data_IF_400802380845
#
_entry.id   IF_400802380845
#
_cell.length_a   1.000
_cell.length_b   1.000
_cell.length_c   1.000
_cell.angle_alpha   90.00
_cell.angle_beta   90.00
_cell.angle_gamma   90.00
#
_symmetry.space_group_name_H-M   'P 1'
#
loop_
_entity.id
_entity.type
_entity.pdbx_description
1 polymer ?
#
# COMPACT_ATOMS: atom_id res chain seq x y z
N UNK A 1 7.22 -13.06 -11.52
CA UNK A 1 6.33 -14.25 -10.64
C UNK A 1 7.16 -15.35 -10.03
N UNK A 2 7.89 -15.46 -9.33
CA UNK A 2 8.61 -16.56 -8.61
C UNK A 2 7.13 -17.79 -8.16
N UNK A 3 6.64 -16.58 -7.41
CA UNK A 3 5.16 -17.16 -6.96
C UNK A 3 4.12 -18.48 -7.52
N UNK A 4 4.31 -17.62 -9.09
CA UNK A 4 3.14 -18.08 -10.02
C UNK A 4 4.10 -19.32 -10.61
N UNK A 5 5.44 -19.33 -10.65
CA UNK A 5 6.43 -20.25 -11.75
C UNK A 5 6.60 -21.48 -11.34
N UNK A 6 6.32 -21.59 -9.96
CA UNK A 6 6.87 -22.53 -9.14
C UNK A 6 5.19 -23.73 -8.99
N UNK A 7 3.94 -23.24 -8.95
CA UNK A 7 3.50 -24.17 -8.82
C UNK A 7 2.06 -24.10 -9.67
N UNK A 8 2.36 -23.13 -11.32
CA UNK A 8 1.24 -23.14 -11.79
C UNK A 8 1.63 -22.81 -13.50
N UNK A 9 3.00 -23.27 -13.53
CA UNK A 9 3.36 -22.81 -14.51
C UNK A 9 3.26 -21.33 -15.35
N UNK A 10 2.96 -20.79 -14.09
CA UNK A 10 2.89 -19.13 -14.92
C UNK A 10 1.31 -19.03 -15.17
N UNK A 11 0.92 -19.51 -14.92
CA UNK A 11 -0.52 -19.52 -15.09
C UNK A 11 -1.77 -19.52 -14.05
N UNK A 12 -2.09 -17.86 -14.08
CA UNK A 12 -3.35 -17.79 -13.44
C UNK A 12 -4.51 -17.00 -13.92
N UNK A 13 -5.61 -17.60 -13.06
CA UNK A 13 -6.78 -16.79 -14.45
C UNK A 13 -7.26 -15.17 -13.45
N UNK A 14 -7.11 -15.77 -12.03
CA UNK A 14 -6.74 -14.84 -11.02
C UNK A 14 -6.17 -14.34 -10.27
N UNK A 15 -5.95 -12.77 -9.98
CA UNK A 15 -4.71 -12.85 -8.93
C UNK A 15 -5.34 -12.08 -8.17
N UNK A 16 -5.42 -11.99 -6.51
CA UNK A 16 -5.49 -11.48 -5.62
C UNK A 16 -4.28 -10.60 -4.87
N UNK A 17 -4.21 -9.37 -4.64
CA UNK A 17 -2.68 -9.13 -4.14
C UNK A 17 -2.77 -7.88 -3.91
N UNK A 18 -1.43 -6.98 -3.68
CA UNK A 18 -1.08 -5.54 -3.11
C UNK A 18 -0.91 -5.26 -4.53
N UNK A 19 -1.94 -4.28 -5.17
CA UNK A 19 -1.62 -3.62 -5.93
C UNK A 19 -0.42 -3.45 -6.39
N UNK A 20 0.23 -2.40 -6.01
CA UNK A 20 1.71 -2.32 -6.67
C UNK A 20 2.80 -3.32 -6.47
N UNK A 21 2.39 -4.25 -6.14
CA UNK A 21 3.45 -5.22 -6.00
C UNK A 21 3.04 -6.21 -7.76
N UNK A 22 1.90 -6.31 -7.33
CA UNK A 22 0.95 -7.11 -8.56
C UNK A 22 1.33 -6.58 -10.21
N UNK A 23 1.21 -4.91 -10.08
CA UNK A 23 1.28 -4.15 -11.03
C UNK A 23 2.64 -4.35 -11.29
N UNK A 24 3.86 -4.44 -10.59
CA UNK A 24 5.46 -4.41 -11.04
C UNK A 24 5.69 -5.81 -11.27
N UNK A 25 4.74 -7.06 -11.09
CA UNK A 25 5.11 -7.81 -11.69
C UNK A 25 4.56 -8.00 -13.19
N UNK A 26 3.29 -8.03 -13.12
CA UNK A 26 2.95 -7.81 -14.66
C UNK A 26 3.58 -7.01 -15.24
N UNK A 27 4.00 -5.82 -14.73
CA UNK A 27 5.18 -5.13 -15.95
C UNK A 27 6.48 -5.65 -15.95
N UNK A 28 7.10 -6.26 -15.66
CA UNK A 28 8.36 -7.07 -15.41
C UNK A 28 8.20 -8.54 -16.10
N UNK A 29 7.06 -9.07 -16.07
CA UNK A 29 6.66 -10.34 -16.90
C UNK A 29 6.20 -9.98 -18.20
N UNK A 30 5.78 -8.74 -18.43
CA UNK A 30 4.71 -8.11 -19.63
C UNK A 30 3.66 -9.30 -19.57
N UNK A 31 2.94 -9.36 -18.80
CA UNK A 31 1.78 -9.79 -18.41
C UNK A 31 0.66 -9.51 -18.86
N UNK A 32 -0.37 -10.18 -19.15
CA UNK A 32 -1.63 -9.67 -19.86
C UNK A 32 -2.73 -9.65 -18.07
N UNK A 33 -2.25 -8.75 -17.13
CA UNK A 33 -3.40 -8.77 -16.15
C UNK A 33 -4.40 -7.34 -16.26
N UNK A 34 -5.81 -7.28 -15.85
CA UNK A 34 -6.32 -6.09 -15.38
C UNK A 34 -7.11 -6.03 -14.03
N UNK A 35 -6.67 -4.88 -13.28
CA UNK A 35 -7.59 -4.79 -12.13
C UNK A 35 -8.94 -4.69 -12.22
N UNK A 36 -9.60 -5.28 -11.55
CA UNK A 36 -11.00 -5.35 -12.05
C UNK A 36 -11.75 -4.42 -10.27
N UNK A 37 -11.65 -5.16 -9.38
CA UNK A 37 -11.98 -4.54 -8.20
C UNK A 37 -11.05 -4.57 -6.96
N UNK A 38 -11.40 -3.68 -6.28
CA UNK A 38 -10.67 -3.32 -4.98
C UNK A 38 -11.47 -4.40 -3.73
N UNK A 39 -10.72 -4.42 -2.45
CA UNK A 39 -11.02 -5.44 -1.62
C UNK A 39 -11.25 -3.83 -0.40
N UNK A 40 -12.06 -4.12 0.58
CA UNK A 40 -12.41 -3.36 1.28
C UNK A 40 -11.53 -3.62 2.79
N UNK A 41 -11.22 -3.06 3.38
CA UNK A 41 -10.81 -2.98 5.08
C UNK A 41 -12.02 -3.58 5.96
N UNK A 42 -12.17 -3.85 7.14
CA UNK A 42 -13.12 -3.24 7.79
C UNK A 42 -13.36 -2.55 8.11
N UNK A 43 -12.47 -0.99 7.80
CA UNK A 43 -12.96 0.34 8.13
C UNK A 43 -13.69 0.62 6.47
N UNK A 44 -13.86 0.02 5.68
CA UNK A 44 -14.48 0.08 4.63
C UNK A 44 -13.65 0.93 3.37
N UNK A 45 -12.64 1.10 3.85
CA UNK A 45 -11.53 1.40 2.59
C UNK A 45 -10.87 0.53 1.52
N UNK A 46 -10.22 1.19 0.65
CA UNK A 46 -9.37 -0.02 -0.13
C UNK A 46 -7.99 0.69 -0.16
N UNK A 47 -7.46 1.66 0.53
CA UNK A 47 -6.29 2.10 0.39
C UNK A 47 -5.28 1.74 1.50
N UNK A 48 -3.98 1.78 1.42
CA UNK A 48 -3.32 1.44 2.70
C UNK A 48 -2.32 2.49 2.78
N UNK A 49 -1.41 2.52 3.45
CA UNK A 49 -0.37 3.64 4.01
C UNK A 49 0.67 3.20 4.67
N UNK A 50 1.99 3.94 4.31
CA UNK A 50 3.44 3.86 5.12
C UNK A 50 3.44 4.62 6.26
N UNK A 51 3.87 3.87 7.28
CA UNK A 51 3.97 4.07 8.66
C UNK A 51 5.71 4.14 8.58
N UNK A 52 6.02 5.68 8.75
CA UNK A 52 7.95 6.23 9.34
C UNK A 52 7.60 5.77 10.37
N UNK A 53 8.60 4.89 10.67
CA UNK A 53 8.57 4.31 12.54
C UNK A 53 10.54 4.79 12.78
N UNK A 54 10.26 5.10 14.07
CA UNK A 54 11.57 4.94 14.90
C UNK A 54 11.33 4.56 15.87
N UNK A 55 12.81 3.94 17.17
CA UNK A 55 12.45 3.33 18.18
C UNK A 55 11.40 4.49 19.38
N UNK A 56 10.85 3.63 20.24
CA UNK A 56 10.06 4.83 21.13
C UNK A 56 11.08 5.60 21.38
N UNK A 57 12.31 5.79 22.62
CA UNK A 57 13.36 6.35 22.60
C UNK A 57 13.44 7.20 21.99
N UNK A 58 13.65 7.25 20.60
CA UNK A 58 14.37 8.28 19.64
C UNK A 58 13.66 9.78 20.20
N UNK A 59 14.53 11.09 20.06
CA UNK A 59 13.98 12.16 19.93
C UNK A 59 12.78 12.47 18.91
N UNK A 60 12.98 11.93 17.47
CA UNK A 60 12.16 12.56 16.52
C UNK A 60 10.46 12.09 16.77
N UNK A 61 9.70 13.14 16.19
CA UNK A 61 8.46 12.86 16.68
C UNK A 61 7.77 13.29 15.42
N UNK A 62 8.08 13.83 14.03
CA UNK A 62 7.57 13.76 13.29
C UNK A 62 8.81 13.55 11.85
N UNK A 63 7.96 13.73 10.19
CA UNK A 63 8.90 13.29 9.56
C UNK A 63 9.85 14.43 9.23
N UNK A 64 10.32 15.13 9.22
CA UNK A 64 11.36 16.33 9.04
C UNK A 64 12.17 16.31 10.46
N UNK A 65 12.11 15.56 11.15
CA UNK A 65 12.96 15.31 12.85
C UNK A 65 14.47 14.44 11.91
N UNK A 66 13.77 13.56 10.98
CA UNK A 66 14.75 12.13 10.09
C UNK A 66 15.66 13.30 9.49
N UNK A 67 15.84 14.14 9.31
CA UNK A 67 17.48 14.88 8.93
C UNK A 67 18.42 14.27 9.40
N UNK A 68 19.39 13.87 8.66
CA UNK A 68 20.47 12.82 8.69
C UNK A 68 20.60 11.83 9.68
N UNK A 69 19.03 10.98 9.37
CA UNK A 69 19.07 9.96 10.18
C UNK A 69 19.14 8.75 8.66
N UNK A 70 19.85 7.63 8.93
CA UNK A 70 19.78 6.11 8.07
C UNK A 70 18.31 5.83 8.06
N UNK A 71 17.54 5.92 6.59
CA UNK A 71 16.26 5.53 6.64
C UNK A 71 16.04 4.18 5.63
N UNK A 72 15.65 3.23 6.34
CA UNK A 72 15.54 2.33 5.58
C UNK A 72 13.98 2.35 5.02
N UNK A 73 14.02 2.38 3.61
CA UNK A 73 12.74 2.18 2.68
C UNK A 73 12.29 0.14 2.39
N UNK A 74 11.17 -0.05 2.34
CA UNK A 74 10.41 -0.66 1.37
C UNK A 74 11.26 -0.97 -0.10
N UNK A 75 11.00 -2.42 -0.71
CA UNK A 75 11.38 -2.16 -2.11
C UNK A 75 10.76 -1.44 -3.04
N UNK A 76 11.54 -0.96 -4.15
CA UNK A 76 11.10 0.30 -5.00
C UNK A 76 9.39 -0.60 -5.80
N UNK A 77 8.78 -1.59 -5.32
CA UNK A 77 7.51 -2.10 -6.05
C UNK A 77 6.96 -1.81 -5.00
N UNK A 78 6.93 -1.45 -3.07
CA UNK A 78 6.15 -1.72 -2.29
C UNK A 78 5.69 0.27 -2.95
N UNK A 79 4.87 0.71 -3.05
CA UNK A 79 4.47 1.88 -3.39
C UNK A 79 4.36 2.73 -1.94
N UNK A 80 3.70 2.20 -1.29
CA UNK A 80 3.26 3.04 0.05
C UNK A 80 5.30 2.97 1.22
N UNK A 81 5.92 2.03 1.04
CA UNK A 81 7.26 1.74 1.79
C UNK A 81 8.30 2.58 1.21
N UNK A 82 7.94 3.09 -0.35
CA UNK A 82 9.23 3.10 -1.11
C UNK A 82 8.94 4.80 -1.62
N UNK A 83 7.81 5.15 -2.71
CA UNK A 83 7.97 5.97 -3.40
C UNK A 83 7.29 7.08 -2.59
N UNK A 84 5.68 6.60 -2.04
CA UNK A 84 4.62 7.38 -0.96
C UNK A 84 5.95 8.28 -0.17
N UNK A 85 6.91 7.62 0.49
CA UNK A 85 7.73 7.55 1.72
C UNK A 85 8.26 8.84 1.20
N UNK A 86 9.33 9.01 0.19
CA UNK A 86 10.23 9.52 -0.83
C UNK A 86 9.34 10.47 -0.65
N UNK A 87 8.32 11.09 -0.96
CA UNK A 87 7.16 12.34 -1.06
C UNK A 87 7.03 13.00 0.06
N UNK A 88 6.63 12.25 0.92
CA UNK A 88 6.66 12.66 2.40
C UNK A 88 7.74 12.98 2.93
N UNK A 89 9.23 12.60 2.76
CA UNK A 89 10.54 12.64 3.62
C UNK A 89 10.58 13.91 2.44
N UNK A 90 10.87 13.81 1.24
CA UNK A 90 10.80 15.09 0.54
C UNK A 90 10.11 16.73 1.06
N UNK A 91 8.99 15.83 0.67
CA UNK A 91 7.91 17.26 1.05
C UNK A 91 8.48 18.11 2.78
N UNK A 92 8.94 17.04 3.63
CA UNK A 92 9.00 17.10 5.17
C UNK A 92 10.66 17.98 5.40
N UNK A 93 11.17 18.30 3.74
CA UNK A 93 12.76 18.98 4.06
C UNK A 93 13.87 17.89 4.13
N UNK A 94 13.52 16.70 4.17
CA UNK A 94 14.64 15.69 4.41
C UNK A 94 15.29 15.01 3.29
N UNK A 95 16.82 15.55 2.95
CA UNK A 95 17.00 14.85 1.48
C UNK A 95 17.87 13.22 2.14
N UNK A 96 17.73 12.77 0.97
CA UNK A 96 17.69 11.38 0.62
C UNK A 96 18.97 11.57 0.23
N UNK A 97 19.69 10.13 0.30
CA UNK A 97 20.90 9.81 -0.12
C UNK A 97 21.00 9.12 -2.28
N UNK A 98 21.46 9.35 -2.52
CA UNK A 98 21.53 8.75 -3.96
C UNK A 98 20.73 7.28 -4.33
N UNK A 99 21.54 6.59 -3.42
CA UNK A 99 21.24 5.43 -2.98
C UNK A 99 20.37 4.98 -2.11
N UNK A 100 19.37 4.36 -2.22
CA UNK A 100 18.66 4.06 -1.17
C UNK A 100 18.58 2.88 -0.45
N UNK A 101 18.41 2.77 0.56
CA UNK A 101 18.52 1.27 1.48
C UNK A 101 17.50 0.94 1.43
N UNK A 102 17.13 -0.24 1.44
CA UNK A 102 16.03 -1.24 1.50
C UNK A 102 15.70 -2.25 2.05
N UNK A 103 15.01 -2.78 2.28
CA UNK A 103 14.51 -4.03 3.15
C UNK A 103 13.46 -4.87 2.73
N UNK A 104 13.02 -5.88 2.26
CA UNK A 104 11.96 -6.45 1.97
C UNK A 104 10.71 -6.68 2.85
N UNK A 105 11.17 -7.49 4.22
CA UNK A 105 10.13 -7.32 4.89
C UNK A 105 10.13 -6.00 6.00
N UNK A 106 8.50 -6.03 6.51
CA UNK A 106 8.31 -4.76 7.59
C UNK A 106 9.48 -5.25 9.04
N UNK A 107 8.95 -6.62 8.93
CA UNK A 107 9.72 -6.87 10.51
C UNK A 107 11.27 -6.85 10.58
N UNK A 108 11.85 -6.98 9.23
CA UNK A 108 13.52 -7.08 9.28
C UNK A 108 13.56 -5.58 9.44
N UNK A 109 13.51 -4.59 8.97
CA UNK A 109 13.59 -3.25 8.85
C UNK A 109 13.65 -2.68 10.43
N UNK A 110 12.12 -3.09 11.13
CA UNK A 110 11.62 -2.72 12.20
C UNK A 110 12.76 -2.96 13.13
N UNK A 111 13.28 -4.59 13.13
CA UNK A 111 14.25 -5.37 14.52
C UNK A 111 15.47 -4.55 13.80
N UNK A 112 15.73 -4.20 12.54
CA UNK A 112 17.09 -3.24 12.62
C UNK A 112 17.50 -2.55 13.11
N UNK A 113 16.39 -1.47 12.99
CA UNK A 113 16.30 -0.44 13.86
C UNK A 113 16.38 -0.43 15.49
N UNK A 114 15.67 -1.65 15.89
CA UNK A 114 15.92 -1.49 16.91
C UNK A 114 17.01 -2.85 18.31
N UNK A 115 17.59 -3.37 16.63
CA UNK A 115 19.32 -3.41 17.20
C UNK A 115 19.99 -2.40 17.06
N UNK A 116 20.22 -1.83 16.18
CA UNK A 116 21.00 -0.31 15.94
C UNK A 116 21.13 0.41 17.83
N UNK A 117 20.00 0.40 18.11
CA UNK A 117 19.64 1.11 19.36
C UNK A 117 20.29 2.69 19.20
N UNK A 118 20.89 3.71 20.57
CA UNK A 118 21.00 4.80 20.75
C UNK A 118 22.27 5.16 19.83
N UNK A 119 23.37 4.34 19.31
CA UNK A 119 24.02 4.08 18.55
C UNK A 119 23.73 4.98 17.47
N UNK A 120 22.97 4.47 16.25
CA UNK A 120 22.56 5.34 15.17
C UNK A 120 21.22 5.51 15.45
N UNK A 121 21.06 6.51 14.83
CA UNK A 121 19.27 7.31 14.85
C UNK A 121 19.00 6.53 13.28
N UNK A 122 18.25 5.61 13.56
CA UNK A 122 17.17 4.95 12.00
C UNK A 122 16.14 4.77 12.09
N UNK A 123 15.67 5.21 11.18
CA UNK A 123 14.11 5.05 10.83
C UNK A 123 13.76 3.57 10.12
N UNK A 124 12.84 2.84 9.97
CA UNK A 124 12.34 2.51 8.67
C UNK A 124 10.91 2.76 8.14
N UNK A 125 10.18 2.31 6.94
CA UNK A 125 8.88 2.42 6.43
C UNK A 125 8.49 0.72 6.23
N UNK A 126 7.16 1.33 7.02
CA UNK A 126 6.36 -0.54 7.35
C UNK A 126 4.87 0.07 6.38
N UNK A 127 4.61 -0.73 6.49
CA UNK A 127 2.97 -1.37 5.58
C UNK A 127 2.05 -0.52 6.81
N UNK A 128 0.79 0.44 7.13
CA UNK A 128 0.32 0.10 8.07
C UNK A 128 -0.81 -0.80 8.50
N UNK A 129 -0.82 -1.69 7.56
CA UNK A 129 -1.51 -3.16 8.02
C UNK A 129 -0.64 -4.31 8.94
N UNK A 130 0.63 -3.71 8.57
CA UNK A 130 1.64 -4.39 9.24
C UNK A 130 1.88 -4.03 10.97
N UNK A 131 2.09 -3.35 10.84
CA UNK A 131 1.61 -2.11 12.22
C UNK A 131 1.69 -3.55 13.57
N UNK A 132 0.47 -3.46 13.19
CA UNK A 132 -0.52 -4.75 14.42
C UNK A 132 0.07 -6.20 14.66
N UNK A 133 0.87 -6.33 13.22
CA UNK A 133 1.50 -7.72 13.28
C UNK A 133 3.17 -7.81 14.34
N UNK A 134 3.54 -6.84 14.30
CA UNK A 134 5.39 -6.67 14.56
C UNK A 134 4.70 -7.30 15.56
N UNK A 135 3.79 -6.78 16.76
CA UNK A 135 3.74 -7.32 17.64
C UNK A 135 3.75 -8.98 18.01
N UNK A 136 2.84 -9.60 16.92
CA UNK A 136 2.49 -10.67 17.13
C UNK A 136 4.08 -11.78 16.84
N UNK A 137 4.54 -11.44 16.31
CA UNK A 137 5.98 -12.25 15.96
C UNK A 137 6.67 -12.99 17.04
N UNK A 138 6.54 -11.88 18.11
CA UNK A 138 7.87 -11.62 19.59
C UNK A 138 8.84 -11.10 19.15
N UNK A 139 9.24 -10.63 18.41
CA UNK A 139 10.64 -9.59 18.44
C UNK A 139 10.49 -8.53 18.58
N UNK A 140 9.31 -7.56 17.94
CA UNK A 140 8.85 -6.76 18.39
C UNK A 140 8.04 -6.43 19.53
N UNK A 141 8.19 -5.57 20.64
CA UNK A 141 6.98 -5.83 21.78
C UNK A 141 6.20 -4.42 21.33
N UNK A 142 4.79 -4.20 21.94
CA UNK A 142 4.09 -2.76 22.02
C UNK A 142 4.79 -2.23 22.70
N UNK A 143 4.65 -0.78 22.04
CA UNK A 143 5.27 0.07 22.20
C UNK A 143 7.05 0.37 21.83
N UNK A 144 7.78 -0.53 21.60
CA UNK A 144 9.34 -0.46 21.19
C UNK A 144 9.37 0.76 19.83
N UNK A 145 8.17 0.55 18.97
CA UNK A 145 8.33 1.57 18.08
C UNK A 145 7.07 2.69 18.17
N UNK A 146 7.55 3.70 17.54
CA UNK A 146 6.43 5.44 17.07
C UNK A 146 6.31 5.92 16.06
N UNK A 147 5.09 5.49 15.32
CA UNK A 147 5.02 6.43 14.02
C UNK A 147 5.75 8.38 14.24
N UNK A 148 6.34 8.51 13.42
CA UNK A 148 6.75 9.71 13.02
C UNK A 148 6.34 10.32 11.75
N UNK A 149 5.70 9.64 10.82
CA UNK A 149 5.23 9.93 9.54
C UNK A 149 4.07 8.96 9.07
N UNK A 150 3.20 9.10 8.28
CA UNK A 150 2.38 8.72 7.58
C UNK A 150 2.33 9.17 6.09
N UNK A 151 2.25 7.99 4.88
CA UNK A 151 2.30 8.63 3.81
C UNK A 151 0.76 9.14 2.98
N UNK A 152 0.67 9.72 2.10
CA UNK A 152 -0.47 9.53 1.25
C UNK A 152 -1.12 7.83 1.35
N UNK A 153 -2.23 7.77 1.22
CA UNK A 153 -2.99 6.05 0.78
C UNK A 153 -2.88 5.95 -0.49
N UNK A 154 -2.57 5.09 -0.87
CA UNK A 154 -2.30 4.51 -1.97
C UNK A 154 -2.93 3.23 -2.36
N UNK A 155 -3.57 2.31 -3.18
CA UNK A 155 -4.50 1.23 -3.56
C UNK A 155 -3.57 0.50 -2.80
N UNK A 156 -4.64 -0.36 -1.84
CA UNK A 156 -4.13 -1.63 -1.38
C UNK A 156 -4.46 -3.28 -2.22
N UNK A 157 -5.30 -4.03 -1.43
CA UNK A 157 -5.35 -5.06 -2.21
C UNK A 157 -6.74 -5.05 -3.26
N UNK A 158 -6.02 -5.49 -4.52
CA UNK A 158 -6.77 -5.44 -5.75
C UNK A 158 -6.95 -7.30 -6.26
N UNK A 159 -8.16 -7.59 -7.14
CA UNK A 159 -8.44 -8.40 -7.64
C UNK A 159 -8.34 -7.99 -9.09
N UNK A 160 -7.26 -9.21 -9.87
CA UNK A 160 -6.99 -8.92 -11.21
C UNK A 160 -7.41 -9.78 -11.78
N UNK A 161 -8.03 -9.83 -13.23
CA UNK A 161 -8.16 -11.04 -13.66
C UNK A 161 -7.73 -11.12 -15.70
N UNK A 162 -6.91 -12.27 -15.85
CA UNK A 162 -6.09 -12.77 -16.92
C UNK A 162 -6.86 -11.93 -18.03
N UNK A 163 -6.47 -11.54 -19.03
CA UNK A 163 -6.67 -10.67 -20.24
C UNK A 163 -6.98 -11.94 -21.42
N UNK A 164 -6.42 -13.29 -21.05
CA UNK A 164 -6.45 -14.26 -22.06
C UNK A 164 -8.22 -14.59 -21.71
N UNK A 165 -8.46 -14.56 -20.86
CA UNK A 165 -9.99 -15.08 -20.66
C UNK A 165 -11.04 -14.30 -21.56
N UNK A 166 -11.96 -15.03 -22.14
CA UNK A 166 -13.06 -14.46 -22.80
C UNK A 166 -13.68 -13.31 -21.76
N UNK A 167 -14.81 -12.56 -22.11
CA UNK A 167 -15.38 -11.41 -21.59
C UNK A 167 -16.33 -12.04 -20.66
N UNK A 168 -17.10 -12.80 -21.35
CA UNK A 168 -17.43 -13.58 -20.73
C UNK A 168 -17.74 -14.12 -19.14
N UNK A 169 -15.90 -14.88 -19.50
CA UNK A 169 -15.40 -15.38 -17.73
C UNK A 169 -14.96 -14.50 -17.06
N UNK A 170 -14.40 -13.12 -17.46
CA UNK A 170 -14.22 -12.01 -17.04
C UNK A 170 -15.21 -11.56 -15.91
N UNK A 171 -16.28 -11.17 -16.93
CA UNK A 171 -17.66 -10.78 -16.14
C UNK A 171 -18.02 -11.54 -15.11
N UNK A 172 -18.45 -13.06 -15.46
CA UNK A 172 -18.10 -13.82 -14.48
C UNK A 172 -17.76 -13.71 -13.21
N UNK A 173 -16.64 -13.78 -12.93
CA UNK A 173 -15.57 -13.76 -12.23
C UNK A 173 -15.51 -12.11 -11.12
N UNK A 174 -15.76 -11.13 -11.80
CA UNK A 174 -16.60 -10.36 -11.64
C UNK A 174 -17.63 -9.57 -10.84
N UNK A 175 -18.46 -10.65 -11.15
CA UNK A 175 -20.06 -10.63 -10.83
C UNK A 175 -19.83 -11.63 -9.57
N UNK A 176 -19.05 -12.74 -8.98
CA UNK A 176 -18.82 -13.42 -8.25
C UNK A 176 -18.03 -12.75 -6.89
N UNK A 177 -17.32 -12.06 -7.67
CA UNK A 177 -16.50 -11.45 -6.87
C UNK A 177 -17.14 -10.18 -5.82
N UNK A 178 -18.38 -9.57 -6.75
CA UNK A 178 -19.19 -8.24 -6.19
C UNK A 178 -20.27 -9.01 -5.44
N UNK A 179 -20.60 -10.43 -5.53
CA UNK A 179 -21.31 -10.77 -4.66
C UNK A 179 -21.16 -10.88 -3.12
N UNK A 180 -19.38 -11.32 -2.84
CA UNK A 180 -19.47 -11.45 -1.66
C UNK A 180 -20.11 -10.72 -0.72
N UNK A 181 -20.28 -9.28 -1.03
CA UNK A 181 -21.18 -8.23 -0.22
C UNK A 181 -22.30 -8.83 0.49
N UNK A 182 -22.91 -10.06 -0.48
CA UNK A 182 -23.72 -10.46 0.43
C UNK A 182 -23.82 -12.01 0.96
N UNK A 183 -22.48 -12.35 1.56
CA UNK A 183 -21.95 -13.48 1.95
C UNK A 183 -21.88 -13.56 3.54
N UNK A 184 -21.94 -13.08 4.49
CA UNK A 184 -21.79 -12.82 5.96
C UNK A 184 -20.54 -13.53 6.02
N UNK A 185 -20.48 -14.88 5.70
CA UNK A 185 -19.67 -15.67 6.47
C UNK A 185 -18.17 -15.30 5.77
N UNK A 186 -18.34 -15.06 4.58
CA UNK A 186 -17.05 -14.52 3.43
C UNK A 186 -16.40 -13.10 3.98
N UNK A 187 -17.26 -12.32 4.12
CA UNK A 187 -16.93 -10.62 4.25
C UNK A 187 -16.15 -11.17 6.21
N UNK A 188 -16.49 -11.92 6.91
CA UNK A 188 -15.73 -12.30 8.13
C UNK A 188 -15.05 -12.83 7.96
N UNK A 189 -14.92 -13.94 7.30
CA UNK A 189 -13.20 -14.56 6.65
C UNK A 189 -12.50 -13.85 6.18
N UNK A 190 -12.56 -13.04 5.30
CA UNK A 190 -11.52 -11.60 4.58
C UNK A 190 -11.67 -10.79 5.49
N UNK A 191 -12.12 -10.78 6.31
CA UNK A 191 -12.16 -9.18 7.47
C UNK A 191 -12.11 -7.94 6.91
N UNK A 192 -13.45 -8.07 6.17
CA UNK A 192 -13.89 -6.75 4.86
C UNK A 192 -15.26 -6.29 5.59
N UNK A 193 -15.22 -4.70 4.83
CA UNK A 193 -16.49 -4.44 5.92
C UNK A 193 -17.65 -4.86 4.85
N UNK A 194 -17.21 -4.70 3.25
CA UNK A 194 -18.21 -4.53 2.18
C UNK A 194 -17.67 -5.84 1.34
N UNK A 195 -17.00 -6.11 1.50
CA UNK A 195 -16.02 -7.19 0.33
C UNK A 195 -15.64 -6.30 -0.97
N UNK A 196 -15.36 -6.87 -2.20
CA UNK A 196 -14.98 -6.26 -3.13
C UNK A 196 -15.63 -5.39 -3.36
N UNK A 197 -15.45 -3.86 -4.33
CA UNK A 197 -16.06 -2.85 -4.60
C UNK A 197 -15.30 -2.45 -5.69
N UNK A 198 -15.84 -1.78 -6.74
CA UNK A 198 -15.35 -1.05 -8.05
C UNK A 198 -14.00 -0.18 -7.35
N UNK A 199 -13.18 0.01 -8.35
CA UNK A 199 -11.55 0.67 -8.04
C UNK A 199 -12.37 1.77 -8.26
N UNK A 200 -11.90 2.97 -7.18
CA UNK A 200 -11.89 4.30 -7.36
C UNK A 200 -11.13 4.59 -8.65
N UNK A 201 -12.45 5.25 -8.97
CA UNK A 201 -11.07 5.52 -10.59
C UNK A 201 -9.69 6.66 -10.11
N UNK A 202 -8.92 6.12 -10.67
CA UNK A 202 -7.83 6.26 -10.36
C UNK A 202 -8.00 8.44 -10.65
N UNK A 203 -7.77 9.26 -9.73
CA UNK A 203 -7.70 10.60 -10.17
C UNK A 203 -6.29 10.51 -11.46
N UNK A 204 -6.54 11.38 -12.39
CA UNK A 204 -6.07 11.51 -13.41
C UNK A 204 -3.81 12.18 -12.68
N UNK A 205 -3.24 11.76 -13.16
CA UNK A 205 -1.77 11.95 -12.68
C UNK A 205 -1.33 13.57 -13.20
N UNK A 206 -1.86 13.98 -13.21
CA UNK A 206 -1.88 15.64 -13.91
C UNK A 206 -2.72 16.71 -13.00
N UNK A 207 -1.62 17.12 -11.97
CA UNK A 207 -2.04 18.73 -10.91
C UNK A 207 -2.25 19.98 -11.30
N UNK A 208 -3.63 19.58 -12.47
CA UNK A 208 -4.16 20.61 -12.59
C UNK A 208 -5.93 20.66 -10.88
N UNK A 209 -5.69 21.86 -10.28
CA UNK A 209 -7.04 22.00 -9.14
C UNK A 209 -8.43 21.73 -9.94
N UNK A 210 -9.01 20.80 -9.33
CA UNK A 210 -10.09 20.92 -10.06
C UNK A 210 -10.73 22.28 -9.66
N UNK A 211 -11.37 22.71 -10.40
CA UNK A 211 -12.77 23.86 -10.95
C UNK A 211 -13.63 24.02 -10.13
N UNK A 212 -13.22 24.82 -8.74
CA UNK A 212 -14.71 24.69 -8.01
C UNK A 212 -15.65 24.67 -8.85
N UNK A 213 -16.72 23.81 -8.29
CA UNK A 213 -18.57 24.39 -8.73
C UNK A 213 -19.18 25.70 -8.25
N UNK A 214 -18.49 26.73 -9.13
CA UNK A 214 -19.19 27.95 -8.02
C UNK A 214 -19.78 28.57 -9.11
N UNK A 215 -19.25 28.36 -10.50
CA UNK A 215 -19.85 29.20 -11.46
C UNK A 215 -21.38 28.47 -12.41
N UNK A 216 -22.09 27.68 -11.69
CA UNK A 216 -22.91 27.06 -12.47
C UNK A 216 -24.61 27.92 -11.79
N UNK A 217 -24.38 28.77 -10.91
CA UNK A 217 -24.92 29.52 -10.05
C UNK A 217 -25.46 30.90 -10.50
N UNK A 218 -24.89 31.34 -11.55
CA UNK A 218 -25.93 32.85 -11.31
C UNK A 218 -25.84 32.87 -12.95
N UNK A 219 -26.32 32.29 -13.76
CA UNK A 219 -27.16 32.53 -15.18
C UNK A 219 -28.33 31.83 -14.99
N UNK A 220 -29.30 31.59 -13.32
CA UNK A 220 -30.63 31.69 -13.89
C UNK A 220 -31.46 32.66 -12.52
N UNK A 221 -31.04 34.32 -12.70
CA UNK A 221 -31.91 35.42 -12.10
C UNK A 221 -31.58 36.65 -13.17
N UNK A 222 -31.65 37.15 -14.03
CA UNK A 222 -32.44 38.07 -14.18
C UNK A 222 -32.63 38.20 -15.98
#
# INVERSE_FOLDING_TARGET
MPALAEKTAGRADIVIGKKSVVDAEIEKGKLKFKPILALTGKDGVTTQTGLIVVPAADPAKTAGDLKNYRIIFGPAYCEEKHAAAIELLAASGVTLPDTLETCEACSDGATMILELGSKVRAATVISSYAAPLLEGCGTIKKGDLRVVGKTKPVPFVTAFVSGKLKDEEQSAIRKALLAVADEPALLLALETKKGFVEEPATPPADGKPLATSSDAQKKRAR
#
